data_IF_720008064010
#
_entry.id   IF_720008064010
#
_cell.length_a   1.000
_cell.length_b   1.000
_cell.length_c   1.000
_cell.angle_alpha   90.00
_cell.angle_beta   90.00
_cell.angle_gamma   90.00
#
_symmetry.space_group_name_H-M   'P 1'
#
loop_
_entity.id
_entity.type
_entity.pdbx_description
1 polymer ?
#
# COMPACT_ATOMS: atom_id res chain seq x y z
N UNK A 1 5.45 61.18 34.85
CA UNK A 1 4.39 60.97 35.37
C UNK A 1 3.83 60.35 33.88
N UNK A 2 4.26 58.63 33.98
CA UNK A 2 3.74 57.52 34.62
C UNK A 2 5.48 56.30 33.71
N UNK A 3 6.04 56.56 34.39
CA UNK A 3 6.35 54.43 35.41
C UNK A 3 5.46 53.29 34.26
N UNK A 4 6.16 52.51 33.72
CA UNK A 4 6.92 51.31 34.62
C UNK A 4 8.00 50.78 33.64
N UNK A 5 9.44 50.26 34.23
CA UNK A 5 10.67 49.80 33.73
C UNK A 5 9.99 48.14 34.56
N UNK A 6 10.19 47.28 33.49
CA UNK A 6 10.86 46.00 34.49
C UNK A 6 11.49 44.81 32.87
N UNK A 7 12.35 44.30 32.82
CA UNK A 7 13.77 43.85 33.39
C UNK A 7 14.10 42.51 32.87
N UNK A 8 15.52 42.40 32.59
CA UNK A 8 15.96 40.65 32.50
C UNK A 8 16.04 40.65 30.86
N UNK A 9 17.29 40.76 29.97
CA UNK A 9 18.54 39.94 30.03
C UNK A 9 18.06 38.19 29.94
N UNK A 10 18.92 38.33 28.41
CA UNK A 10 19.08 37.14 28.46
C UNK A 10 18.63 35.57 28.25
N UNK A 11 18.35 35.10 27.51
CA UNK A 11 18.50 33.50 27.40
C UNK A 11 18.74 32.71 25.87
N UNK A 12 19.96 33.01 25.30
CA UNK A 12 19.86 31.54 24.43
C UNK A 12 19.52 30.60 24.79
N UNK A 13 19.04 30.00 23.56
CA UNK A 13 19.14 27.99 23.88
C UNK A 13 17.37 27.75 23.99
N UNK A 14 16.75 27.10 22.92
CA UNK A 14 17.48 25.81 22.06
C UNK A 14 16.88 25.91 21.34
N UNK A 15 17.67 25.20 19.90
CA UNK A 15 17.63 24.37 18.87
C UNK A 15 16.31 22.95 19.89
N UNK A 16 14.97 23.10 20.27
CA UNK A 16 14.60 22.37 19.74
C UNK A 16 14.32 21.60 18.60
N UNK A 17 15.32 20.44 17.93
CA UNK A 17 15.20 19.49 17.88
C UNK A 17 13.37 19.60 18.03
N UNK A 18 12.75 19.51 17.44
CA UNK A 18 11.73 18.65 16.25
C UNK A 18 12.73 17.31 16.36
N UNK A 19 11.92 16.32 17.37
CA UNK A 19 12.43 14.60 16.79
C UNK A 19 11.87 14.79 15.01
N UNK A 20 13.03 15.40 14.37
CA UNK A 20 13.10 14.09 13.31
C UNK A 20 12.98 12.44 13.71
N UNK A 21 11.62 12.64 14.61
CA UNK A 21 10.99 11.37 13.98
C UNK A 21 11.10 11.12 12.42
N UNK A 22 12.35 10.81 11.76
CA UNK A 22 12.69 9.72 11.63
C UNK A 22 11.67 8.80 11.45
N UNK A 23 10.79 9.19 10.81
CA UNK A 23 9.90 7.94 10.12
C UNK A 23 11.36 6.76 9.35
N UNK A 24 11.56 5.99 9.64
CA UNK A 24 12.22 5.13 9.54
C UNK A 24 11.31 4.57 8.50
N UNK A 25 11.71 5.03 7.81
CA UNK A 25 11.82 4.59 6.48
C UNK A 25 12.90 3.16 6.28
N UNK A 26 12.70 2.70 7.04
CA UNK A 26 13.19 1.63 7.01
C UNK A 26 12.65 0.59 5.96
N UNK A 27 12.46 1.18 4.57
CA UNK A 27 11.99 0.30 3.14
C UNK A 27 12.69 -0.29 3.39
N UNK A 28 12.14 -2.04 3.59
CA UNK A 28 12.79 -2.85 3.74
C UNK A 28 13.59 -3.28 1.82
N UNK A 29 14.13 -2.49 1.44
CA UNK A 29 14.45 -2.63 0.31
C UNK A 29 15.50 -3.92 -0.13
N UNK A 30 15.51 -5.38 0.27
CA UNK A 30 16.00 -6.43 0.60
C UNK A 30 15.22 -7.84 1.28
N UNK A 31 13.97 -7.27 1.70
CA UNK A 31 12.96 -8.44 2.10
C UNK A 31 12.56 -8.96 1.17
N UNK A 32 12.37 -10.50 1.46
CA UNK A 32 11.71 -11.13 0.06
C UNK A 32 10.51 -11.17 -0.02
N UNK A 33 9.87 -11.13 -1.04
CA UNK A 33 8.51 -10.67 -1.31
C UNK A 33 7.85 -11.56 -0.86
N UNK A 34 7.19 -11.11 0.32
CA UNK A 34 5.98 -12.02 1.09
C UNK A 34 5.01 -11.52 1.56
N UNK A 35 4.03 -12.45 1.85
CA UNK A 35 2.43 -12.45 2.06
C UNK A 35 2.18 -13.36 2.96
N UNK A 36 1.59 -12.98 4.44
CA UNK A 36 1.40 -13.75 5.64
C UNK A 36 -0.36 -13.08 5.76
N UNK A 37 -0.59 -13.93 6.35
CA UNK A 37 -1.62 -13.67 7.40
C UNK A 37 -1.14 -13.68 8.40
N UNK A 38 -1.71 -12.15 9.28
CA UNK A 38 -1.42 -12.14 10.67
C UNK A 38 -2.35 -11.97 11.50
N UNK A 39 -2.79 -13.27 12.12
CA UNK A 39 -3.61 -13.92 12.66
C UNK A 39 -4.24 -13.17 14.35
N UNK A 40 -3.14 -13.21 14.74
CA UNK A 40 -3.55 -12.04 16.30
C UNK A 40 -4.15 -10.30 15.84
N UNK A 41 -3.99 -9.98 14.71
CA UNK A 41 -3.79 -8.65 14.47
C UNK A 41 -5.24 -8.21 13.38
N UNK A 42 -5.63 -9.65 13.03
CA UNK A 42 -6.74 -9.90 11.79
C UNK A 42 -6.50 -8.97 10.60
N UNK A 43 -5.22 -9.20 10.31
CA UNK A 43 -4.80 -8.48 9.05
C UNK A 43 -4.27 -9.36 7.55
N UNK A 44 -3.83 -8.57 6.83
CA UNK A 44 -2.62 -9.39 5.98
C UNK A 44 -1.56 -8.68 6.21
N UNK A 45 0.02 -9.26 5.60
CA UNK A 45 1.16 -8.40 5.86
C UNK A 45 1.55 -8.71 4.29
N UNK A 46 1.94 -7.29 3.94
CA UNK A 46 2.96 -7.98 2.44
C UNK A 46 3.92 -6.97 2.52
N UNK A 47 5.03 -7.87 2.90
CA UNK A 47 6.19 -7.39 3.04
C UNK A 47 6.59 -6.85 4.37
N UNK A 48 6.07 -7.19 5.18
CA UNK A 48 5.93 -7.08 6.24
C UNK A 48 5.30 -6.37 6.79
N UNK A 49 4.39 -5.62 6.10
CA UNK A 49 3.49 -4.11 6.82
C UNK A 49 2.16 -4.72 6.13
N UNK A 50 1.70 -4.18 7.18
CA UNK A 50 -0.06 -3.96 7.16
C UNK A 50 -0.66 -4.00 5.83
N UNK A 51 -1.42 -5.01 5.36
CA UNK A 51 -2.11 -4.46 3.94
C UNK A 51 -3.44 -4.73 4.09
N UNK A 52 -4.22 -4.10 3.14
CA UNK A 52 -5.29 -4.35 3.25
C UNK A 52 -5.62 -4.73 1.74
N UNK A 53 -6.15 -5.62 0.86
CA UNK A 53 -6.89 -5.56 -0.73
C UNK A 53 -7.81 -5.40 -0.77
N UNK A 54 -8.37 -4.33 -1.74
CA UNK A 54 -9.22 -3.91 -2.59
C UNK A 54 -9.46 -4.46 -3.96
N UNK A 55 -10.32 -5.30 -4.39
CA UNK A 55 -9.95 -6.66 -5.57
C UNK A 55 -11.38 -6.05 -6.10
N UNK A 56 -11.35 -6.35 -7.71
CA UNK A 56 -12.34 -6.24 -8.60
C UNK A 56 -12.31 -7.78 -9.17
N UNK A 57 -13.58 -7.93 -10.06
CA UNK A 57 -13.42 -9.26 -10.44
C UNK A 57 -13.44 -8.85 -11.72
N UNK A 58 -12.45 -9.74 -12.79
CA UNK A 58 -11.93 -9.61 -14.16
C UNK A 58 -12.04 -11.03 -14.85
N UNK A 59 -12.66 -11.72 -15.71
CA UNK A 59 -12.84 -12.49 -16.15
C UNK A 59 -12.17 -12.45 -17.60
N UNK A 60 -10.49 -13.07 -17.66
CA UNK A 60 -9.92 -12.88 -19.03
C UNK A 60 -10.75 -13.55 -19.92
N UNK A 61 -11.44 -14.75 -19.74
CA UNK A 61 -11.98 -15.64 -21.05
C UNK A 61 -13.00 -14.70 -21.27
N UNK A 62 -13.47 -13.66 -20.86
CA UNK A 62 -14.49 -12.83 -21.83
C UNK A 62 -14.08 -11.65 -21.93
N UNK A 63 -12.97 -10.98 -22.00
CA UNK A 63 -12.39 -9.75 -22.68
C UNK A 63 -11.71 -10.40 -23.86
N UNK A 64 -11.53 -9.75 -24.79
CA UNK A 64 -10.67 -10.26 -26.02
C UNK A 64 -9.03 -9.59 -25.51
N UNK A 65 -8.18 -10.47 -25.85
CA UNK A 65 -7.01 -10.23 -25.00
C UNK A 65 -6.25 -9.01 -25.26
N UNK A 66 -6.70 -8.19 -26.43
CA UNK A 66 -5.96 -7.11 -27.14
C UNK A 66 -6.40 -6.00 -26.27
N UNK A 67 -8.00 -6.23 -25.13
CA UNK A 67 -8.33 -5.18 -24.36
C UNK A 67 -7.89 -5.21 -22.93
N UNK A 68 -6.91 -6.37 -22.70
CA UNK A 68 -6.63 -6.57 -21.05
C UNK A 68 -5.86 -5.45 -20.59
N UNK A 69 -4.81 -5.24 -21.12
CA UNK A 69 -4.23 -4.04 -20.96
C UNK A 69 -5.34 -2.21 -20.35
N UNK A 70 -6.00 -1.92 -20.85
CA UNK A 70 -7.11 -0.97 -20.73
C UNK A 70 -7.71 -1.19 -19.88
N UNK A 71 -8.37 -2.58 -19.57
CA UNK A 71 -9.11 -3.14 -18.25
C UNK A 71 -8.33 -3.11 -17.46
N UNK A 72 -7.20 -3.56 -16.86
CA UNK A 72 -6.34 -3.57 -16.18
C UNK A 72 -5.97 -1.94 -15.49
N UNK A 73 -5.63 -0.74 -16.44
CA UNK A 73 -4.90 -0.05 -15.96
C UNK A 73 -6.59 1.07 -15.56
N UNK A 74 -7.82 0.84 -16.39
CA UNK A 74 -8.77 1.49 -15.84
C UNK A 74 -9.40 1.02 -14.29
N UNK A 75 -8.84 -0.60 -13.79
CA UNK A 75 -8.72 -0.70 -12.38
C UNK A 75 -8.57 -0.57 -11.35
N UNK A 76 -7.29 0.10 -12.26
CA UNK A 76 -6.00 0.20 -11.16
C UNK A 76 -6.33 1.54 -10.97
N UNK A 77 -6.75 3.13 -12.07
CA UNK A 77 -7.34 4.17 -11.73
C UNK A 77 -8.79 3.97 -10.83
N UNK A 78 -9.58 2.79 -10.74
CA UNK A 78 -10.39 3.29 -10.02
C UNK A 78 -10.35 3.24 -8.55
N UNK A 79 -8.89 2.67 -8.18
CA UNK A 79 -8.15 2.77 -6.85
C UNK A 79 -7.76 1.21 -6.01
N UNK A 80 -8.09 0.14 -7.11
CA UNK A 80 -8.31 -1.12 -6.88
C UNK A 80 -6.27 -1.37 -6.89
N UNK A 81 -6.08 -2.43 -5.86
CA UNK A 81 -4.65 -2.91 -5.76
C UNK A 81 -4.44 -3.97 -6.29
N UNK A 82 -5.97 -4.39 -5.87
CA UNK A 82 -5.78 -6.38 -6.50
C UNK A 82 -6.91 -6.72 -7.70
N UNK A 83 -6.64 -7.81 -8.47
CA UNK A 83 -8.08 -8.47 -8.90
C UNK A 83 -8.03 -9.52 -8.92
N UNK A 84 -9.29 -10.35 -8.95
CA UNK A 84 -9.56 -11.66 -8.85
C UNK A 84 -10.09 -11.86 -10.18
N UNK A 85 -9.94 -13.29 -10.56
CA UNK A 85 -9.79 -13.84 -11.88
C UNK A 85 -10.63 -15.49 -11.32
N UNK A 86 -11.46 -16.20 -12.39
CA UNK A 86 -11.84 -17.36 -12.56
C UNK A 86 -10.41 -18.30 -13.72
N UNK A 87 -10.02 -19.55 -13.00
CA UNK A 87 -9.69 -20.16 -14.50
C UNK A 87 -10.66 -21.34 -14.79
N UNK A 88 -11.47 -21.22 -15.79
CA UNK A 88 -13.20 -21.88 -16.21
C UNK A 88 -11.48 -23.03 -16.82
N UNK A 89 -11.74 -24.29 -16.36
CA UNK A 89 -10.70 -25.69 -16.90
C UNK A 89 -11.15 -25.62 -18.20
N UNK A 90 -12.25 -26.05 -18.30
CA UNK A 90 -13.48 -26.17 -19.88
C UNK A 90 -12.71 -25.14 -20.71
N UNK A 91 -12.40 -24.35 -20.76
CA UNK A 91 -11.67 -23.25 -21.72
C UNK A 91 -10.20 -23.52 -22.09
N UNK A 92 -9.46 -24.40 -20.48
CA UNK A 92 -8.46 -24.41 -21.45
C UNK A 92 -8.18 -25.95 -21.46
N UNK A 93 -9.31 -26.76 -21.38
CA UNK A 93 -9.40 -28.27 -21.40
C UNK A 93 -10.80 -28.42 -21.95
N UNK A 94 -10.82 -28.80 -23.29
CA UNK A 94 -11.77 -29.03 -23.76
C UNK A 94 -11.92 -30.75 -24.26
N UNK A 95 -10.57 -31.30 -24.06
CA UNK A 95 -11.21 -32.38 -24.14
C UNK A 95 -9.98 -33.31 -23.11
N UNK A 96 -10.43 -34.29 -22.49
CA UNK A 96 -9.65 -35.04 -20.87
C UNK A 96 -7.91 -35.51 -21.37
N UNK A 97 -6.96 -34.16 -21.43
CA UNK A 97 -5.62 -34.52 -21.37
C UNK A 97 -5.13 -33.74 -22.67
N UNK A 98 -6.10 -32.58 -23.26
CA UNK A 98 -5.32 -31.80 -24.37
C UNK A 98 -5.39 -30.13 -23.81
#
# INVERSE_FOLDING_TARGET
MLLMLNLSVFFLSALSAIPCHAWSKAGNYGAAASFAVDYPNDQFLLDGQPFRYISGSIHYFRIHPSQWKDRLQRVRALGFNAIQYYIPWNFHEVYEGE
#
